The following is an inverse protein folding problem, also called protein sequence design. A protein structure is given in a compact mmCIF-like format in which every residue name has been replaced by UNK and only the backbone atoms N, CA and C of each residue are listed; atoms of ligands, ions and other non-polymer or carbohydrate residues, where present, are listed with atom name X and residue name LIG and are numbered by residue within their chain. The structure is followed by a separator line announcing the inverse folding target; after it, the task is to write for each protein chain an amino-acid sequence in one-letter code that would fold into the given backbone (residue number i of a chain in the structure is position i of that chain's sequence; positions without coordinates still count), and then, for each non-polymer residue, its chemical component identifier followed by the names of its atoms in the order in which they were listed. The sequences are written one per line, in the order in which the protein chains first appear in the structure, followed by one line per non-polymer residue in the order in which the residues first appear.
data_IF_790624491501
#
_entry.id   IF_790624491501
#
_cell.length_a   1.000
_cell.length_b   1.000
_cell.length_c   1.000
_cell.angle_alpha   90.00
_cell.angle_beta   90.00
_cell.angle_gamma   90.00
#
_symmetry.space_group_name_H-M   'P 1'
#
loop_
_entity.id
_entity.type
_entity.pdbx_description
1 polymer ?
#
# COMPACT_ATOMS: atom_id res chain seq x y z
N UNK A 1 17.47 21.22 18.28
CA UNK A 1 17.66 20.53 17.56
C UNK A 1 16.86 20.04 16.64
N UNK A 2 16.68 20.95 15.69
CA UNK A 2 15.15 20.64 14.84
C UNK A 2 15.82 20.59 13.07
N UNK A 3 16.32 19.41 12.92
CA UNK A 3 16.16 18.76 11.56
C UNK A 3 14.94 18.23 11.01
N UNK A 4 14.78 19.62 9.82
CA UNK A 4 13.71 19.51 8.80
C UNK A 4 14.23 18.81 7.56
N UNK A 5 13.77 17.79 7.52
CA UNK A 5 14.11 16.85 6.62
C UNK A 5 13.16 17.09 5.69
N UNK A 6 13.48 18.37 4.45
CA UNK A 6 12.64 18.08 3.15
C UNK A 6 13.25 17.58 2.46
N UNK A 7 12.35 16.51 1.69
CA UNK A 7 12.31 15.43 1.02
C UNK A 7 12.72 16.42 -0.51
N UNK A 8 13.91 16.02 -0.70
CA UNK A 8 13.95 16.53 -2.49
C UNK A 8 14.26 15.34 -3.49
N UNK A 9 13.99 14.90 -4.03
CA UNK A 9 14.10 13.78 -5.15
C UNK A 9 13.66 15.08 -6.49
N UNK A 10 15.32 14.54 -6.41
CA UNK A 10 15.86 15.53 -7.49
C UNK A 10 15.87 14.59 -8.94
N UNK A 11 15.01 14.49 -9.59
CA UNK A 11 14.93 13.86 -11.08
C UNK A 11 15.31 14.96 -12.63
N UNK A 12 16.38 14.75 -12.79
CA UNK A 12 17.07 15.70 -13.95
C UNK A 12 16.51 14.96 -15.28
N UNK A 13 15.67 15.53 -15.95
CA UNK A 13 14.48 15.76 -17.33
C UNK A 13 15.88 16.13 -17.96
N UNK A 14 16.21 15.54 -18.43
CA UNK A 14 16.74 16.17 -20.11
C UNK A 14 15.41 15.21 -21.26
N UNK A 15 14.82 15.88 -21.62
CA UNK A 15 13.60 15.55 -22.88
C UNK A 15 14.12 14.94 -23.73
N UNK A 16 13.60 13.74 -24.75
CA UNK A 16 12.73 14.14 -25.69
C UNK A 16 11.50 13.84 -25.88
N UNK A 17 10.35 14.74 -26.77
CA UNK A 17 9.43 14.76 -26.67
C UNK A 17 9.07 13.44 -27.56
N UNK A 18 7.79 12.41 -27.38
CA UNK A 18 7.18 11.81 -28.06
C UNK A 18 5.96 11.51 -27.74
N UNK A 19 5.12 12.22 -28.85
CA UNK A 19 3.54 11.86 -28.52
C UNK A 19 3.13 10.86 -28.49
N UNK A 20 2.18 10.11 -27.90
CA UNK A 20 1.53 9.10 -27.51
C UNK A 20 -0.09 9.37 -27.57
N UNK A 21 -0.92 9.02 -27.73
CA UNK A 21 -2.55 9.17 -27.93
C UNK A 21 -3.31 9.24 -26.25
N UNK A 22 -4.00 10.17 -26.36
CA UNK A 22 -4.68 9.60 -24.72
C UNK A 22 -5.40 8.39 -25.01
N UNK A 23 -4.80 7.30 -24.18
CA UNK A 23 -5.85 6.37 -24.31
C UNK A 23 -5.94 6.67 -22.84
N UNK A 24 -7.49 6.83 -22.79
CA UNK A 24 -8.48 6.74 -21.73
C UNK A 24 -8.37 6.03 -20.41
N UNK A 25 -7.34 5.75 -19.80
CA UNK A 25 -7.38 5.00 -18.57
C UNK A 25 -8.25 5.70 -17.60
N UNK A 26 -8.99 4.75 -17.20
CA UNK A 26 -10.03 5.31 -15.83
C UNK A 26 -9.53 5.29 -14.93
N UNK A 27 -9.09 6.64 -14.34
CA UNK A 27 -8.58 7.65 -13.62
C UNK A 27 -9.11 7.11 -12.25
N UNK A 28 -9.01 5.83 -11.48
CA UNK A 28 -9.58 5.28 -10.05
C UNK A 28 -8.83 6.30 -9.44
N UNK A 29 -9.69 7.06 -8.59
CA UNK A 29 -8.87 8.48 -7.81
C UNK A 29 -9.36 8.19 -6.58
N UNK A 30 -8.78 7.65 -5.45
CA UNK A 30 -8.93 7.00 -4.42
C UNK A 30 -9.04 8.23 -3.93
N UNK A 31 -10.47 8.56 -2.72
CA UNK A 31 -10.76 9.77 -2.23
C UNK A 31 -9.63 9.55 -1.27
N UNK A 32 -9.08 11.47 -0.88
CA UNK A 32 -8.16 11.52 -0.01
C UNK A 32 -8.98 12.36 1.57
N UNK A 33 -9.02 12.03 2.25
CA UNK A 33 -9.73 12.80 3.61
C UNK A 33 -8.57 13.62 3.52
N UNK A 34 -9.29 14.92 4.46
CA UNK A 34 -8.64 15.86 4.62
C UNK A 34 -7.30 15.74 5.36
N UNK A 35 -6.20 16.12 4.89
CA UNK A 35 -4.55 16.26 5.79
C UNK A 35 -4.09 15.02 5.29
N UNK A 36 -4.56 13.83 4.62
CA UNK A 36 -4.15 12.67 4.16
C UNK A 36 -2.76 13.43 3.14
N UNK A 37 -1.58 12.64 2.94
CA UNK A 37 -1.13 12.71 1.82
C UNK A 37 -1.35 11.54 1.26
N UNK A 38 -0.63 11.94 -0.54
CA UNK A 38 -1.19 10.47 -1.29
C UNK A 38 0.04 10.80 -2.20
N UNK A 39 0.15 9.30 -2.76
CA UNK A 39 1.71 8.69 -3.61
C UNK A 39 0.83 8.14 -4.55
N UNK A 40 1.81 8.21 -5.71
CA UNK A 40 1.26 7.00 -6.87
C UNK A 40 2.43 6.52 -7.32
N UNK A 41 2.24 5.51 -8.08
CA UNK A 41 4.01 4.58 -8.74
C UNK A 41 2.96 3.12 -9.72
N UNK A 42 3.51 2.62 -10.70
CA UNK A 42 3.33 1.95 -11.38
C UNK A 42 3.81 0.44 -10.37
N UNK A 43 3.17 -0.47 -10.75
CA UNK A 43 3.06 -1.96 -10.07
C UNK A 43 4.25 -2.33 -10.95
N UNK A 44 4.80 -3.58 -10.69
CA UNK A 44 5.53 -3.75 -9.46
C UNK A 44 6.21 -2.58 -9.18
N UNK A 45 6.64 -2.02 -7.47
CA UNK A 45 7.21 -0.88 -7.13
C UNK A 45 9.01 -1.38 -7.18
N UNK A 46 9.52 -0.64 -7.57
CA UNK A 46 10.82 -0.65 -7.44
C UNK A 46 11.74 -1.13 -6.55
N UNK A 47 11.07 -1.59 -5.24
CA UNK A 47 11.72 -2.26 -4.33
C UNK A 47 11.38 -4.08 -3.88
N UNK A 48 9.93 -3.95 -5.24
CA UNK A 48 9.48 -5.23 -4.93
C UNK A 48 9.39 -5.91 -6.53
N UNK A 49 10.13 -5.75 -6.96
CA UNK A 49 10.20 -6.58 -8.55
C UNK A 49 9.98 -7.76 -8.75
N UNK A 50 9.58 -8.64 -8.25
CA UNK A 50 9.52 -10.04 -7.88
C UNK A 50 7.79 -10.46 -7.82
N UNK A 51 6.83 -9.36 -7.85
CA UNK A 51 5.45 -9.30 -7.84
C UNK A 51 5.14 -9.26 -9.16
N UNK A 52 4.62 -10.22 -9.72
CA UNK A 52 4.23 -10.90 -10.55
C UNK A 52 3.12 -10.38 -11.79
N UNK A 53 2.68 -9.07 -11.58
CA UNK A 53 1.73 -8.08 -12.41
C UNK A 53 1.96 -6.94 -12.09
N UNK A 54 1.40 -6.14 -13.25
CA UNK A 54 1.72 -4.96 -13.51
C UNK A 54 0.15 -4.20 -13.03
N UNK A 55 0.42 -2.88 -13.23
CA UNK A 55 -0.60 -2.06 -12.82
C UNK A 55 0.06 -0.31 -12.09
N UNK A 56 -1.25 0.04 -11.55
CA UNK A 56 -0.60 0.80 -10.48
C UNK A 56 -1.26 0.74 -9.01
N UNK A 57 -0.18 1.62 -8.06
CA UNK A 57 -1.00 1.81 -6.59
C UNK A 57 -0.62 3.18 -6.58
N UNK A 58 -2.27 3.80 -5.68
CA UNK A 58 -2.36 4.56 -5.07
C UNK A 58 -2.72 4.55 -3.56
N UNK A 59 -1.77 5.18 -2.67
CA UNK A 59 -1.61 5.70 -1.56
C UNK A 59 -2.27 6.29 -0.52
N UNK A 60 -2.92 6.49 0.30
CA UNK A 60 -3.56 7.50 1.20
C UNK A 60 -2.51 7.16 2.58
N UNK A 61 -1.64 7.91 3.14
CA UNK A 61 -1.11 8.34 3.99
C UNK A 61 -1.98 9.07 5.40
N UNK A 62 -2.49 8.64 6.62
CA UNK A 62 -3.10 9.38 7.06
C UNK A 62 -1.89 10.90 7.90
N UNK A 63 -2.81 12.07 8.47
CA UNK A 63 -1.74 12.80 8.90
C UNK A 63 -0.99 12.29 10.47
N UNK A 64 0.23 12.52 10.11
CA UNK A 64 1.54 12.40 11.10
C UNK A 64 1.82 10.62 10.89
N UNK A 65 1.37 10.05 9.85
CA UNK A 65 1.71 8.92 9.52
C UNK A 65 3.49 8.12 9.89
N UNK A 66 4.37 9.10 9.97
CA UNK A 66 5.54 8.93 10.16
C UNK A 66 5.87 9.66 11.21
N UNK A 67 4.93 9.82 12.15
CA UNK A 67 5.86 10.48 13.64
C UNK A 67 5.49 9.33 14.64
N UNK A 68 6.21 8.87 15.14
CA UNK A 68 6.21 7.76 16.36
C UNK A 68 5.11 8.04 17.68
N UNK A 69 4.23 7.87 18.28
CA UNK A 69 3.60 8.06 19.20
C UNK A 69 2.15 8.56 18.62
N UNK A 70 2.22 8.83 17.55
CA UNK A 70 0.70 9.20 17.01
C UNK A 70 -0.14 8.27 16.67
N UNK A 71 -1.39 8.68 16.72
CA UNK A 71 -2.65 7.74 16.35
C UNK A 71 -2.29 7.40 14.94
N UNK A 72 -1.95 8.08 13.85
CA UNK A 72 -1.86 8.08 12.64
C UNK A 72 -0.38 6.81 12.25
N UNK A 73 0.46 6.92 13.29
CA UNK A 73 1.88 6.36 13.07
C UNK A 73 1.36 4.80 12.32
N UNK A 74 2.54 4.58 11.43
CA UNK A 74 2.16 3.94 10.38
C UNK A 74 0.98 2.99 10.28
N UNK A 75 0.09 4.67 9.87
CA UNK A 75 -1.10 4.11 9.26
C UNK A 75 -1.77 4.82 8.09
N UNK A 76 -2.07 3.47 6.95
CA UNK A 76 -2.10 4.23 5.95
C UNK A 76 -2.76 3.03 4.91
N UNK A 77 -3.53 3.69 3.84
CA UNK A 77 -4.56 2.22 2.90
C UNK A 77 -3.49 2.39 1.38
N UNK A 78 -4.09 1.37 0.90
CA UNK A 78 -3.42 1.55 -0.62
C UNK A 78 -4.54 0.92 -1.66
N UNK A 79 -4.50 1.43 -2.61
CA UNK A 79 -5.22 0.67 -3.95
C UNK A 79 -4.10 0.05 -4.56
N UNK A 80 -3.95 -1.11 -4.87
CA UNK A 80 -3.75 -1.97 -6.06
C UNK A 80 -4.38 -2.04 -7.35
N UNK A 81 -4.86 -0.96 -8.22
CA UNK A 81 -5.60 -1.29 -9.51
C UNK A 81 -4.61 -2.10 -10.85
N UNK A 82 -4.69 -3.25 -10.50
CA UNK A 82 -3.69 -4.66 -11.70
C UNK A 82 -4.20 -4.56 -12.82
N UNK A 83 -3.50 -4.46 -13.71
CA UNK A 83 -3.91 -4.58 -15.20
C UNK A 83 -4.04 -6.21 -15.41
N UNK A 84 -4.66 -6.80 -16.04
CA UNK A 84 -4.86 -8.19 -16.82
C UNK A 84 -4.39 -9.25 -15.61
N UNK A 85 -5.66 -9.79 -15.19
CA UNK A 85 -5.34 -10.69 -13.96
C UNK A 85 -5.54 -12.55 -13.84
N UNK A 86 -4.68 -13.01 -14.92
CA UNK A 86 -4.25 -13.94 -15.30
C UNK A 86 -3.46 -14.75 -14.43
N UNK A 87 -2.60 -13.95 -13.48
CA UNK A 87 -1.29 -14.46 -12.65
C UNK A 87 -1.76 -14.07 -10.70
N UNK A 88 -2.84 -12.86 -10.86
CA UNK A 88 -3.17 -13.32 -9.32
C UNK A 88 -3.80 -13.84 -9.17
N UNK A 89 -4.28 -14.85 -7.69
CA UNK A 89 -4.49 -15.67 -7.26
C UNK A 89 -4.41 -15.15 -6.00
N UNK A 90 -5.79 -14.69 -5.40
CA UNK A 90 -6.39 -14.24 -4.17
C UNK A 90 -5.72 -15.13 -2.87
N UNK A 91 -5.42 -16.06 -3.06
CA UNK A 91 -4.82 -16.75 -2.02
C UNK A 91 -3.29 -16.56 -1.71
N UNK A 92 -3.05 -15.82 -2.83
CA UNK A 92 -1.31 -15.35 -3.03
C UNK A 92 -1.28 -14.17 -2.23
N UNK A 93 -2.23 -13.61 -1.95
CA UNK A 93 -2.17 -11.99 -1.47
C UNK A 93 -1.00 -11.99 -0.19
N UNK A 94 -1.08 -12.86 0.68
CA UNK A 94 -0.13 -13.03 1.59
C UNK A 94 1.63 -12.88 1.23
N UNK A 95 1.99 -13.61 0.04
CA UNK A 95 3.22 -13.77 -0.47
C UNK A 95 3.46 -12.82 -1.11
N UNK A 96 2.50 -12.02 -1.66
CA UNK A 96 2.74 -10.19 -2.68
C UNK A 96 2.89 -9.24 -1.87
N UNK A 97 2.44 -9.45 -0.59
CA UNK A 97 2.29 -8.32 0.76
C UNK A 97 3.87 -8.95 1.41
N UNK A 98 4.29 -9.87 1.79
CA UNK A 98 5.56 -10.20 2.29
C UNK A 98 6.66 -9.36 1.23
N UNK A 99 6.35 -9.62 -0.21
CA UNK A 99 7.64 -9.64 -1.46
C UNK A 99 7.42 -7.73 -0.69
N UNK A 100 6.07 -7.38 -0.59
CA UNK A 100 6.05 -6.05 -0.83
C UNK A 100 6.68 -5.01 0.20
N UNK A 101 6.65 -5.71 1.74
CA UNK A 101 6.76 -5.01 3.03
C UNK A 101 8.66 -5.13 3.11
N UNK A 102 8.94 -6.49 2.90
CA UNK A 102 10.31 -6.74 2.52
C UNK A 102 11.10 -6.00 2.14
N UNK A 103 10.80 -5.60 0.44
CA UNK A 103 11.18 -5.31 0.30
C UNK A 103 11.51 -3.16 -0.25
N UNK A 104 10.34 -3.38 0.65
CA UNK A 104 10.10 -1.63 1.40
C UNK A 104 10.87 -1.25 2.61
N UNK A 105 11.15 -1.84 3.49
CA UNK A 105 12.12 -2.09 4.35
C UNK A 105 13.71 -1.98 3.87
N UNK A 106 13.68 -2.77 3.24
CA UNK A 106 15.22 -2.90 3.38
C UNK A 106 15.61 -2.08 1.95
N UNK A 107 14.61 -1.82 0.73
CA UNK A 107 15.03 -0.13 0.42
C UNK A 107 15.17 1.21 1.31
N UNK A 108 14.30 0.96 2.45
CA UNK A 108 14.74 1.92 3.03
C UNK A 108 16.25 2.15 4.15
N UNK A 109 16.10 0.97 4.69
CA UNK A 109 17.41 0.70 5.35
C UNK A 109 18.32 1.06 4.98
N UNK A 110 18.40 0.71 3.79
CA UNK A 110 19.45 1.12 2.40
C UNK A 110 20.03 2.64 2.27
N UNK A 111 18.60 3.35 2.12
CA UNK A 111 18.51 4.79 1.99
C UNK A 111 19.21 5.06 3.03
N UNK A 112 19.06 4.40 4.45
CA UNK A 112 19.54 5.21 5.87
C UNK A 112 20.90 4.70 5.89
N UNK A 113 21.33 3.86 5.72
CA UNK A 113 22.84 3.79 5.64
C UNK A 113 23.01 2.41 6.26
N UNK A 114 21.66 1.58 6.41
CA UNK A 114 21.34 0.96 7.86
C UNK A 114 21.52 -0.73 6.78
N UNK A 115 22.00 -1.47 8.25
CA UNK A 115 22.22 -2.57 7.66
C UNK A 115 20.81 -3.79 7.41
N UNK A 116 20.36 -3.62 6.40
CA UNK A 116 19.33 -4.74 5.36
C UNK A 116 19.06 -5.63 5.90
N UNK A 117 20.27 -6.61 6.13
CA UNK A 117 19.92 -7.82 6.96
C UNK A 117 18.99 -7.77 7.76
N UNK A 118 18.45 -6.67 8.65
CA UNK A 118 17.19 -6.22 9.88
C UNK A 118 16.09 -6.25 9.23
N UNK A 119 15.70 -6.18 7.97
CA UNK A 119 14.72 -6.66 7.44
C UNK A 119 13.70 -7.71 7.43
N UNK A 120 14.41 -8.76 8.17
CA UNK A 120 13.94 -10.27 8.30
C UNK A 120 13.81 -10.34 9.41
N UNK A 121 12.92 -11.11 9.87
CA UNK A 121 11.43 -11.68 9.21
C UNK A 121 10.63 -10.90 9.03
N UNK A 122 9.88 -10.53 7.88
CA UNK A 122 8.33 -10.31 7.72
C UNK A 122 7.46 -11.43 7.31
N UNK A 123 6.38 -11.40 8.71
CA UNK A 123 5.79 -12.61 8.83
C UNK A 123 4.54 -11.63 8.49
N UNK A 124 3.38 -12.72 7.67
CA UNK A 124 1.65 -12.23 7.73
C UNK A 124 1.18 -13.30 7.88
N UNK A 125 -0.05 -13.35 8.74
CA UNK A 125 -0.98 -14.27 8.91
C UNK A 125 -2.55 -13.61 8.02
N UNK A 126 -2.81 -14.12 7.20
CA UNK A 126 -4.20 -13.96 6.75
C UNK A 126 -5.55 -15.07 7.11
N UNK A 127 -6.17 -14.19 7.51
CA UNK A 127 -7.75 -15.28 7.02
C UNK A 127 -8.75 -14.25 6.45
N UNK A 128 -9.58 -15.22 5.77
CA UNK A 128 -11.04 -14.73 5.31
C UNK A 128 -12.01 -14.44 5.97
N UNK A 129 -12.28 -13.29 6.00
CA UNK A 129 -13.61 -12.58 6.86
C UNK A 129 -14.64 -12.23 5.93
N UNK A 130 -16.11 -12.78 6.90
CA UNK A 130 -17.57 -12.97 6.32
C UNK A 130 -17.38 -11.19 6.76
N UNK A 131 -17.57 -10.40 5.64
CA UNK A 131 -18.20 -8.73 5.64
C UNK A 131 -19.99 -8.69 4.92
N UNK A 132 -20.73 -8.55 5.58
CA UNK A 132 -21.69 -8.72 4.82
C UNK A 132 -22.11 -7.17 4.23
N UNK A 133 -21.53 -6.32 4.35
CA UNK A 133 -21.83 -4.97 3.89
C UNK A 133 -20.98 -4.73 2.21
N UNK A 134 -20.37 -5.57 2.06
CA UNK A 134 -19.74 -5.65 0.41
C UNK A 134 -19.71 -7.28 -0.37
N UNK A 135 -20.06 -6.71 -1.51
CA UNK A 135 -19.81 -8.01 -2.55
C UNK A 135 -18.13 -8.89 -2.35
N UNK A 136 -17.00 -7.66 -2.40
CA UNK A 136 -15.48 -8.06 -2.17
C UNK A 136 -15.00 -9.33 -1.27
N UNK A 137 -14.15 -9.85 -1.61
CA UNK A 137 -13.76 -10.85 -0.71
C UNK A 137 -12.78 -10.05 0.09
N UNK A 138 -13.19 -10.50 1.42
CA UNK A 138 -12.32 -9.52 2.64
C UNK A 138 -11.61 -10.57 3.37
N UNK A 139 -10.81 -9.94 3.48
CA UNK A 139 -9.40 -10.39 4.39
C UNK A 139 -8.42 -9.85 5.78
N UNK A 140 -8.46 -10.17 6.70
CA UNK A 140 -7.71 -9.37 7.66
C UNK A 140 -6.98 -10.73 8.27
N UNK A 141 -5.79 -9.90 9.16
CA UNK A 141 -4.92 -9.78 9.57
C UNK A 141 -3.59 -9.52 10.02
N UNK A 142 -2.44 -9.97 9.89
CA UNK A 142 -1.68 -9.29 10.46
C UNK A 142 -0.33 -9.11 9.99
N UNK A 143 0.46 -8.09 9.81
CA UNK A 143 1.56 -8.03 9.16
C UNK A 143 3.04 -7.55 10.62
N UNK A 144 3.96 -8.88 11.03
CA UNK A 144 5.24 -8.37 12.00
C UNK A 144 6.21 -8.42 10.64
N UNK A 145 6.64 -6.71 11.58
CA UNK A 145 8.39 -6.81 10.46
C UNK A 145 9.29 -5.36 11.42
N UNK A 146 9.95 -4.86 10.65
CA UNK A 146 10.79 -4.15 11.58
C UNK A 146 10.01 -2.99 11.07
N UNK A 147 9.87 -2.13 11.84
CA UNK A 147 9.62 -0.49 12.41
C UNK A 147 11.11 -0.19 11.55
N UNK A 148 11.29 0.64 10.06
CA UNK A 148 12.27 0.69 9.77
C UNK A 148 13.04 2.66 10.79
N UNK A 149 11.97 2.56 10.78
CA UNK A 149 11.83 4.55 11.63
C UNK A 149 12.29 4.06 12.75
N UNK A 150 12.31 3.79 13.28
CA UNK A 150 12.67 3.32 14.86
C UNK A 150 13.33 2.23 15.37
N UNK A 151 13.72 1.37 14.07
CA UNK A 151 14.74 -0.02 14.36
C UNK A 151 14.46 -1.01 15.29
N UNK A 152 12.39 -1.09 15.54
CA UNK A 152 11.91 -2.32 16.31
C UNK A 152 10.91 -2.80 15.74
N UNK A 153 10.54 -4.00 16.57
CA UNK A 153 9.28 -4.89 15.84
C UNK A 153 8.29 -4.20 16.26
N UNK A 154 7.57 -3.96 14.77
CA UNK A 154 5.78 -3.30 14.91
C UNK A 154 4.93 -4.67 14.23
N UNK A 155 3.82 -4.63 14.72
CA UNK A 155 2.78 -4.97 13.81
C UNK A 155 2.05 -4.47 13.14
N UNK A 156 1.58 -4.33 12.38
CA UNK A 156 0.09 -3.74 11.87
C UNK A 156 -0.63 -4.88 11.29
N UNK A 157 -2.32 -4.21 11.60
CA UNK A 157 -3.46 -5.00 11.50
C UNK A 157 -3.87 -4.69 10.44
N UNK A 158 -4.46 -5.45 9.41
CA UNK A 158 -4.40 -5.41 8.00
C UNK A 158 -6.34 -5.75 7.57
N UNK A 159 -6.91 -4.91 7.10
CA UNK A 159 -7.96 -5.23 6.55
C UNK A 159 -7.75 -5.11 4.82
N UNK A 160 -7.95 -5.97 3.51
CA UNK A 160 -7.96 -6.30 2.73
C UNK A 160 -9.15 -6.66 1.90
N UNK A 161 -9.26 -5.81 0.82
CA UNK A 161 -10.55 -6.09 0.11
C UNK A 161 -10.32 -6.19 -1.28
N UNK A 162 -10.51 -7.60 -1.91
CA UNK A 162 -10.65 -7.91 -3.12
C UNK A 162 -11.52 -8.09 -4.16
N UNK A 163 -11.45 -7.31 -5.32
CA UNK A 163 -12.68 -7.06 -6.06
C UNK A 163 -12.23 -7.33 -7.85
N UNK A 164 -12.80 -8.59 -8.18
CA UNK A 164 -12.65 -8.91 -9.72
C UNK A 164 -13.72 -8.24 -10.80
N UNK A 165 -12.36 -7.04 -11.21
CA UNK A 165 -13.52 -6.44 -12.43
C UNK A 165 -13.74 -6.49 -13.45
N UNK A 166 -13.63 -8.30 -14.20
CA UNK A 166 -13.74 -8.71 -15.09
C UNK A 166 -14.91 -8.45 -15.94
N UNK A 167 -16.27 -7.85 -15.39
CA UNK A 167 -17.09 -6.96 -15.91
C UNK A 167 -17.14 -5.94 -16.83
N UNK A 168 -16.28 -5.21 -16.37
CA UNK A 168 -15.88 -3.84 -16.97
C UNK A 168 -14.63 -3.63 -17.69
N UNK A 169 -13.41 -4.38 -17.15
CA UNK A 169 -12.38 -4.51 -17.50
C UNK A 169 -11.67 -6.30 -17.43
N UNK A 170 -10.57 -6.61 -17.78
CA UNK A 170 -10.10 -8.01 -17.20
C UNK A 170 -9.31 -7.41 -15.71
N UNK A 171 -9.10 -6.43 -15.23
CA UNK A 171 -8.63 -5.41 -14.15
C UNK A 171 -8.97 -6.55 -12.59
N UNK A 172 -8.11 -5.97 -12.16
CA UNK A 172 -8.50 -6.68 -10.38
C UNK A 172 -8.15 -5.43 -9.24
N UNK A 173 -8.86 -5.09 -8.62
CA UNK A 173 -8.80 -4.21 -7.35
C UNK A 173 -8.28 -4.66 -6.47
N UNK A 174 -6.94 -4.51 -5.92
CA UNK A 174 -6.71 -4.98 -4.27
C UNK A 174 -6.55 -3.37 -3.51
N UNK A 175 -7.75 -3.88 -2.43
CA UNK A 175 -7.36 -2.06 -1.40
C UNK A 175 -7.26 -3.07 -0.32
N UNK A 176 -6.24 -2.53 0.73
CA UNK A 176 -5.05 -2.72 1.87
C UNK A 176 -5.50 -1.42 2.37
N UNK A 177 -5.87 -2.16 3.79
CA UNK A 177 -5.58 -0.99 4.98
C UNK A 177 -4.14 -1.70 6.00
N UNK A 178 -3.59 -0.78 6.56
CA UNK A 178 -2.33 -0.91 7.35
C UNK A 178 -2.55 -0.03 8.34
N UNK A 179 -2.89 -0.60 9.96
CA UNK A 179 -2.69 0.51 10.91
C UNK A 179 -1.79 -0.34 12.11
N UNK A 180 -1.65 0.13 13.06
CA UNK A 180 -0.90 -0.90 14.47
C UNK A 180 -2.27 -0.42 15.64
N UNK A 181 -3.14 0.49 14.96
CA UNK A 181 -4.06 0.61 15.99
C UNK A 181 -5.19 -0.59 15.68
N UNK A 182 -6.10 -1.07 17.10
CA UNK A 182 -6.85 -2.09 16.87
C UNK A 182 -8.36 -2.03 15.60
N UNK A 183 -8.76 -2.65 15.14
CA UNK A 183 -10.04 -2.99 14.34
C UNK A 183 -11.02 -1.57 14.86
N UNK A 184 -11.08 -2.01 16.36
CA UNK A 184 -12.17 -0.91 16.45
C UNK A 184 -12.23 0.86 16.64
N UNK A 185 -10.72 1.19 16.56
CA UNK A 185 -10.29 2.30 16.30
C UNK A 185 -10.74 3.67 15.55
N UNK A 186 -11.24 4.78 15.77
CA UNK A 186 -11.49 5.40 14.71
C UNK A 186 -10.91 5.61 13.10
N UNK A 187 -9.26 5.47 13.09
CA UNK A 187 -8.44 5.09 11.76
C UNK A 187 -9.30 4.47 11.06
N UNK A 188 -10.45 3.21 11.53
CA UNK A 188 -10.57 2.54 10.42
C UNK A 188 -11.99 3.38 9.92
N UNK A 189 -12.29 3.91 10.47
CA UNK A 189 -13.58 4.47 10.01
C UNK A 189 -12.90 5.59 8.37
N UNK A 190 -12.08 5.83 8.66
CA UNK A 190 -11.48 6.87 7.63
C UNK A 190 -11.30 5.43 6.64
N UNK A 191 -10.47 4.27 6.75
CA UNK A 191 -10.73 4.06 5.81
C UNK A 191 -12.09 2.97 5.18
N UNK A 192 -12.75 2.98 5.81
CA UNK A 192 -14.14 2.68 5.27
C UNK A 192 -14.90 4.09 4.43
N UNK A 193 -14.41 5.47 4.95
CA UNK A 193 -14.86 6.48 3.92
C UNK A 193 -13.67 6.25 2.41
N UNK A 194 -12.80 6.06 2.67
CA UNK A 194 -12.03 6.06 1.46
C UNK A 194 -11.96 4.70 0.52
N UNK A 195 -12.81 3.64 1.46
CA UNK A 195 -12.56 1.83 0.47
C UNK A 195 -14.53 2.40 -0.13
N UNK A 196 -15.22 2.98 0.40
CA UNK A 196 -16.78 4.00 -0.39
C UNK A 196 -16.47 4.49 -1.45
N UNK A 197 -15.38 5.42 -1.90
CA UNK A 197 -14.83 5.59 -2.78
C UNK A 197 -14.46 4.81 -4.46
N UNK A 198 -14.18 3.88 -4.19
CA UNK A 198 -13.89 3.09 -4.81
C UNK A 198 -14.74 2.11 -5.56
N UNK A 199 -15.44 2.60 -6.45
CA UNK A 199 -16.17 2.23 -7.73
C UNK A 199 -16.12 0.94 -8.34
#
# INVERSE_FOLDING_TARGET
MHSKFLLACFILFTGIFQSSGQEKSSDSKLLAPPGWRSERFSLPPAFAKSIPFAGKEDIRFSPNWAKKNTEGYWTYCFLWAIDDSPSFAAKDIGIYLKDYFTGLIKANLAASKTDVSKAIPVEISLREAEEKNTADKVYEGDIRMLDYKEQAPITLHLRIFVRDQKKVNSGLIVFVEASPQPYNDKVWRYFDSIYKSIN
#
